data_IF_438789134467
#
_entry.id   IF_438789134467
#
_cell.length_a   1.000
_cell.length_b   1.000
_cell.length_c   1.000
_cell.angle_alpha   90.00
_cell.angle_beta   90.00
_cell.angle_gamma   90.00
#
_symmetry.space_group_name_H-M   'P 1'
#
loop_
_entity.id
_entity.type
_entity.pdbx_description
1 polymer ?
#
# COMPACT_ATOMS: atom_id res chain seq x y z
N UNK A 1 6.84 9.45 -19.02
CA UNK A 1 6.81 8.74 -18.36
C UNK A 1 7.02 9.83 -17.19
N UNK A 2 5.68 9.68 -16.28
CA UNK A 2 6.11 10.25 -15.11
C UNK A 2 6.38 9.25 -13.57
N UNK A 3 6.68 9.73 -12.37
CA UNK A 3 7.80 9.50 -11.58
C UNK A 3 7.19 8.32 -11.19
N UNK A 4 5.08 8.01 -10.85
CA UNK A 4 4.85 7.15 -10.56
C UNK A 4 4.38 6.42 -11.14
N UNK A 5 4.81 6.37 -12.54
CA UNK A 5 4.06 5.40 -13.73
C UNK A 5 5.53 4.78 -13.57
N UNK A 6 6.71 5.23 -13.88
CA UNK A 6 8.40 4.86 -13.63
C UNK A 6 8.04 3.92 -12.82
N UNK A 7 7.31 4.09 -11.51
CA UNK A 7 7.73 3.12 -9.75
C UNK A 7 6.64 2.32 -10.49
N UNK A 8 5.73 1.89 -11.23
CA UNK A 8 4.59 0.71 -11.33
C UNK A 8 5.64 -0.02 -12.32
N UNK A 9 6.43 0.63 -13.49
CA UNK A 9 7.12 -0.14 -14.79
C UNK A 9 8.07 -1.08 -13.84
N UNK A 10 8.82 -0.60 -13.07
CA UNK A 10 10.05 -0.62 -12.37
C UNK A 10 9.59 -1.99 -11.33
N UNK A 11 8.38 -1.94 -10.65
CA UNK A 11 7.89 -2.96 -9.33
C UNK A 11 7.65 -3.80 -10.32
N UNK A 12 6.85 -3.98 -11.48
CA UNK A 12 6.63 -5.28 -12.21
C UNK A 12 7.53 -5.87 -13.02
N UNK A 13 8.83 -5.19 -13.35
CA UNK A 13 10.10 -5.72 -13.65
C UNK A 13 10.55 -6.72 -12.80
N UNK A 14 10.51 -5.91 -11.28
CA UNK A 14 11.43 -6.68 -10.24
C UNK A 14 10.11 -8.20 -9.97
N UNK A 15 9.00 -7.56 -10.03
CA UNK A 15 8.21 -8.88 -9.47
C UNK A 15 8.27 -10.02 -10.83
N UNK A 16 8.60 -9.56 -12.21
CA UNK A 16 8.86 -10.94 -13.53
C UNK A 16 10.05 -11.25 -12.94
N UNK A 17 10.99 -10.78 -12.23
CA UNK A 17 12.34 -11.41 -11.98
C UNK A 17 12.61 -12.36 -11.01
N UNK A 18 11.51 -12.17 -10.02
CA UNK A 18 11.06 -12.68 -9.12
C UNK A 18 10.23 -14.17 -9.54
N UNK A 19 9.67 -14.28 -10.72
CA UNK A 19 8.89 -15.07 -11.62
C UNK A 19 7.35 -14.85 -10.88
N UNK A 20 7.27 -13.31 -10.71
CA UNK A 20 5.73 -13.34 -10.34
C UNK A 20 4.90 -12.26 -11.27
N UNK A 21 3.79 -12.51 -12.87
CA UNK A 21 3.57 -11.38 -13.29
C UNK A 21 2.08 -11.76 -12.38
N UNK A 22 1.96 -10.04 -12.87
CA UNK A 22 0.68 -9.50 -12.42
C UNK A 22 0.46 -8.28 -13.74
N UNK A 23 -1.33 -8.85 -13.45
CA UNK A 23 -2.14 -9.72 -12.94
C UNK A 23 -2.26 -10.70 -13.17
N UNK A 24 -2.84 -11.37 -11.85
CA UNK A 24 -3.30 -12.87 -12.24
C UNK A 24 -4.03 -13.38 -13.19
N UNK A 25 -4.41 -14.72 -14.09
CA UNK A 25 -5.34 -14.43 -15.06
C UNK A 25 -6.14 -15.26 -14.36
N UNK A 26 -6.80 -15.62 -12.98
CA UNK A 26 -7.70 -16.19 -12.41
C UNK A 26 -8.32 -15.32 -10.83
N UNK A 27 -9.24 -15.68 -10.62
CA UNK A 27 -9.98 -14.64 -9.44
C UNK A 27 -9.20 -15.60 -8.45
N UNK A 28 -8.78 -16.79 -8.21
CA UNK A 28 -8.35 -17.74 -7.14
C UNK A 28 -7.12 -17.04 -7.20
N UNK A 29 -6.29 -17.46 -8.21
CA UNK A 29 -4.65 -16.82 -7.87
C UNK A 29 -4.87 -15.08 -7.85
N UNK A 30 -5.43 -14.21 -7.99
CA UNK A 30 -5.66 -13.27 -7.26
C UNK A 30 -6.02 -12.53 -6.15
N UNK A 31 -6.91 -13.54 -5.71
CA UNK A 31 -7.38 -13.45 -4.03
C UNK A 31 -6.30 -14.03 -3.40
N UNK A 32 -5.08 -15.32 -3.91
CA UNK A 32 -4.08 -15.47 -3.40
C UNK A 32 -3.05 -14.65 -3.01
N UNK A 33 -2.62 -13.88 -4.17
CA UNK A 33 -1.85 -12.21 -4.48
C UNK A 33 -1.98 -11.48 -3.26
N UNK A 34 -3.26 -11.14 -3.50
CA UNK A 34 -4.21 -10.42 -2.45
C UNK A 34 -3.63 -10.49 -1.08
N UNK A 35 -4.05 -11.49 -0.72
CA UNK A 35 -3.41 -12.05 0.93
C UNK A 35 -1.67 -12.26 1.05
N UNK A 36 -1.24 -12.69 -0.24
CA UNK A 36 0.60 -12.94 -0.08
C UNK A 36 1.06 -11.36 -0.23
N UNK A 37 0.09 -10.44 -0.55
CA UNK A 37 1.09 -9.14 -0.25
C UNK A 37 0.65 -8.01 0.69
N UNK A 38 -0.48 -8.82 1.48
CA UNK A 38 -0.91 -8.10 2.23
C UNK A 38 -0.45 -8.57 4.06
N UNK A 39 0.25 -9.81 3.50
CA UNK A 39 1.01 -10.53 4.59
C UNK A 39 2.24 -9.94 4.94
N UNK A 40 2.73 -9.61 3.58
CA UNK A 40 4.04 -8.65 2.99
C UNK A 40 4.12 -7.30 3.84
N UNK A 41 2.92 -6.50 3.76
CA UNK A 41 2.70 -5.75 4.04
C UNK A 41 2.63 -5.50 5.64
N UNK A 42 1.61 -6.60 6.44
CA UNK A 42 1.73 -6.50 7.79
C UNK A 42 3.17 -6.73 8.39
N UNK A 43 4.09 -7.37 8.08
CA UNK A 43 5.17 -7.53 8.26
C UNK A 43 6.23 -6.36 8.09
N UNK A 44 6.11 -6.05 6.43
CA UNK A 44 6.90 -4.97 6.81
C UNK A 44 6.26 -3.69 7.66
N UNK A 45 5.25 -3.48 8.37
CA UNK A 45 4.43 -2.47 9.31
C UNK A 45 4.92 -2.94 10.64
N UNK A 46 4.94 -4.16 10.58
CA UNK A 46 5.46 -4.69 12.18
C UNK A 46 7.23 -3.99 12.14
N UNK A 47 8.00 -4.94 11.36
CA UNK A 47 9.39 -3.93 11.24
C UNK A 47 9.59 -2.82 11.21
N UNK A 48 8.47 -1.64 10.73
CA UNK A 48 8.50 0.03 10.82
C UNK A 48 8.41 0.20 12.35
N UNK A 49 7.26 -0.26 13.39
CA UNK A 49 6.70 -0.37 14.70
C UNK A 49 8.63 -0.36 14.85
N UNK A 50 9.05 -1.53 14.93
CA UNK A 50 10.59 -2.08 15.63
C UNK A 50 11.44 -0.50 15.82
N UNK A 51 11.05 0.29 14.83
CA UNK A 51 12.02 1.81 14.65
C UNK A 51 12.03 2.81 15.42
N UNK A 52 10.83 2.64 16.21
CA UNK A 52 10.25 3.17 17.56
C UNK A 52 10.36 2.41 18.90
N UNK A 53 10.90 3.48 19.72
CA UNK A 53 10.41 2.69 20.93
C UNK A 53 8.93 2.96 21.84
N UNK A 54 8.60 1.52 20.91
CA UNK A 54 7.15 1.25 21.10
C UNK A 54 6.73 0.42 22.73
N UNK A 55 7.83 -0.18 23.17
CA UNK A 55 7.79 -0.89 24.47
C UNK A 55 7.85 -0.05 25.71
N UNK A 56 7.09 0.50 26.10
CA UNK A 56 6.75 1.54 27.46
C UNK A 56 7.33 0.90 28.79
N UNK A 57 8.08 -0.16 28.44
CA UNK A 57 8.96 -0.87 29.44
C UNK A 57 10.03 -0.74 29.71
N UNK A 58 11.27 -0.93 28.64
CA UNK A 58 12.28 -0.69 28.48
C UNK A 58 12.79 -0.10 27.76
N UNK A 59 14.19 0.57 28.32
CA UNK A 59 14.83 1.59 28.56
C UNK A 59 15.80 1.26 27.02
N UNK A 60 15.60 1.00 26.41
CA UNK A 60 17.18 0.58 25.57
C UNK A 60 16.72 0.73 23.79
N UNK A 61 15.43 0.55 24.00
CA UNK A 61 15.17 1.19 22.52
C UNK A 61 15.28 2.57 22.34
N UNK A 62 15.76 3.10 20.95
CA UNK A 62 15.59 4.69 20.19
C UNK A 62 14.82 4.61 19.32
N UNK A 63 14.49 5.72 18.75
CA UNK A 63 13.90 6.28 17.14
C UNK A 63 15.40 5.68 16.15
N UNK A 64 14.68 4.40 15.42
CA UNK A 64 15.63 4.56 14.12
C UNK A 64 15.20 5.16 12.85
N UNK A 65 15.19 6.62 12.76
CA UNK A 65 14.65 7.38 11.91
C UNK A 65 15.36 6.18 9.98
N UNK A 66 16.35 6.47 10.13
CA UNK A 66 17.10 5.93 9.31
C UNK A 66 16.00 4.47 8.28
N UNK A 67 15.92 3.78 9.55
CA UNK A 67 15.22 2.51 9.32
C UNK A 67 13.98 2.84 9.34
N UNK A 68 13.03 3.46 9.85
CA UNK A 68 11.71 3.97 8.99
C UNK A 68 11.51 4.25 7.84
N UNK A 69 12.63 5.19 7.57
CA UNK A 69 12.09 5.62 5.89
C UNK A 69 12.49 4.31 5.77
N UNK A 70 13.34 3.41 5.18
CA UNK A 70 13.83 2.57 4.28
C UNK A 70 12.34 1.43 4.50
N UNK A 71 11.74 1.38 5.53
CA UNK A 71 10.86 0.47 5.47
C UNK A 71 9.41 1.03 5.19
N UNK A 72 8.85 2.41 5.54
CA UNK A 72 8.09 3.50 4.13
C UNK A 72 8.48 3.19 2.84
N UNK A 73 9.24 2.42 2.47
CA UNK A 73 9.91 2.44 1.13
C UNK A 73 9.30 0.97 0.75
N UNK A 74 9.76 0.20 1.81
CA UNK A 74 8.95 -1.22 1.43
C UNK A 74 8.03 -1.36 1.35
N UNK A 75 7.44 -0.70 1.80
CA UNK A 75 5.44 -0.71 2.18
C UNK A 75 5.37 -0.43 1.02
N UNK A 76 5.76 0.86 0.01
CA UNK A 76 5.46 0.95 -1.34
C UNK A 76 5.63 -0.06 -2.08
N UNK A 77 6.87 -0.75 -2.26
CA UNK A 77 7.01 -1.55 -3.28
C UNK A 77 5.83 -2.71 -3.16
N UNK A 78 5.36 -3.12 -1.64
CA UNK A 78 4.14 -3.92 -1.63
C UNK A 78 2.70 -3.81 -1.93
N UNK A 79 2.91 -2.37 -1.88
CA UNK A 79 1.24 -1.57 -1.84
C UNK A 79 1.06 -1.58 -3.74
N UNK A 80 2.01 -1.19 -4.15
CA UNK A 80 2.05 -1.00 -5.51
C UNK A 80 1.86 -2.65 -6.19
N UNK A 81 2.60 -3.45 -5.72
CA UNK A 81 2.33 -4.47 -6.04
C UNK A 81 0.88 -5.05 -5.85
N UNK A 82 0.25 -5.30 -4.85
CA UNK A 82 -1.06 -5.02 -4.39
C UNK A 82 -1.88 -4.33 -5.45
N UNK A 83 -1.61 -3.17 -5.79
CA UNK A 83 -2.35 -2.62 -6.89
C UNK A 83 -2.18 -3.21 -8.37
N UNK A 84 -1.31 -3.74 -8.95
CA UNK A 84 -1.21 -4.09 -9.42
C UNK A 84 -2.17 -5.89 -9.93
N UNK A 85 -1.69 -6.33 -8.51
CA UNK A 85 -2.85 -7.33 -8.55
C UNK A 85 -3.69 -7.63 -8.78
N UNK A 86 -4.54 -5.99 -8.44
CA UNK A 86 -5.39 -6.04 -9.13
C UNK A 86 -6.44 -5.24 -9.88
N UNK A 87 -5.18 -5.11 -11.05
CA UNK A 87 -5.38 -4.54 -12.32
C UNK A 87 -5.05 -3.43 -12.45
N UNK A 88 -4.92 -2.45 -11.58
CA UNK A 88 -4.63 -0.86 -11.54
C UNK A 88 -3.79 -0.42 -12.31
N UNK A 89 -3.90 0.22 -12.86
CA UNK A 89 -2.45 1.04 -13.49
C UNK A 89 -2.00 2.10 -12.60
N UNK A 90 -1.01 3.08 -12.94
CA UNK A 90 -0.56 4.16 -12.05
C UNK A 90 -1.21 5.29 -12.18
N UNK A 91 -2.36 5.38 -13.27
CA UNK A 91 -3.39 5.98 -13.53
C UNK A 91 -4.35 6.09 -13.03
N UNK A 92 -4.67 4.60 -12.91
CA UNK A 92 -6.08 3.75 -12.28
C UNK A 92 -5.83 4.52 -10.93
N UNK A 93 -4.67 4.04 -10.05
CA UNK A 93 -4.51 4.37 -8.93
C UNK A 93 -5.07 5.90 -8.47
N UNK A 94 -4.28 6.90 -9.42
CA UNK A 94 -4.23 8.02 -9.38
C UNK A 94 -6.07 8.37 -9.67
N UNK A 95 -6.71 8.37 -10.63
CA UNK A 95 -7.73 8.72 -11.10
C UNK A 95 -8.39 8.24 -9.62
N UNK A 96 -8.62 7.30 -9.34
CA UNK A 96 -8.97 6.63 -8.20
C UNK A 96 -8.68 7.49 -6.37
N UNK A 97 -7.55 7.91 -6.27
CA UNK A 97 -7.21 8.21 -4.93
C UNK A 97 -8.04 9.89 -5.35
N UNK A 98 -7.58 10.42 -6.53
CA UNK A 98 -8.69 12.12 -6.89
C UNK A 98 -9.82 11.69 -6.46
N UNK A 99 -10.47 10.93 -6.79
CA UNK A 99 -11.99 10.99 -6.50
C UNK A 99 -12.16 10.42 -4.63
N UNK A 100 -10.94 9.80 -4.44
CA UNK A 100 -11.43 9.34 -2.69
C UNK A 100 -11.08 10.11 -1.96
N UNK A 101 -9.63 10.93 -2.55
CA UNK A 101 -9.21 12.62 -1.64
C UNK A 101 -10.95 13.28 -1.89
N UNK A 102 -11.69 13.66 -2.52
CA UNK A 102 -12.13 14.41 -2.21
C UNK A 102 -13.51 13.98 -1.64
N UNK A 103 -14.24 12.98 -1.39
CA UNK A 103 -14.87 12.48 -0.82
C UNK A 103 -14.40 12.85 0.75
N UNK A 104 -13.03 12.14 0.89
CA UNK A 104 -12.34 12.41 2.30
C UNK A 104 -12.29 14.40 2.97
N UNK A 105 -12.51 14.99 2.04
CA UNK A 105 -12.92 16.43 2.04
C UNK A 105 -14.07 16.87 2.31
N UNK A 106 -14.71 16.29 2.00
CA UNK A 106 -16.32 16.37 1.94
C UNK A 106 -16.41 16.08 3.49
N UNK A 107 -16.29 14.68 4.01
CA UNK A 107 -16.69 14.12 4.94
C UNK A 107 -16.20 15.00 6.20
N UNK A 108 -15.08 15.61 5.96
CA UNK A 108 -14.34 16.84 6.87
C UNK A 108 -15.03 18.14 6.92
N UNK A 109 -15.44 18.04 6.13
CA UNK A 109 -16.96 19.53 6.13
C UNK A 109 -18.24 18.86 6.52
N UNK A 110 -18.71 18.32 6.43
CA UNK A 110 -19.68 17.60 6.82
C UNK A 110 -19.73 17.30 8.70
N UNK A 111 -18.59 17.03 9.25
CA UNK A 111 -18.66 16.49 10.21
C UNK A 111 -18.77 14.89 10.94
N UNK A 112 -17.37 14.16 9.60
CA UNK A 112 -17.93 12.93 9.18
C UNK A 112 -17.76 12.07 10.89
N UNK A 113 -19.04 11.73 11.64
CA UNK A 113 -19.39 10.92 12.30
C UNK A 113 -19.66 9.39 12.71
N UNK A 114 -19.58 8.77 11.33
CA UNK A 114 -19.77 7.11 11.35
C UNK A 114 -19.32 7.11 10.21
N UNK A 115 -19.01 5.87 9.58
CA UNK A 115 -18.31 5.14 8.85
C UNK A 115 -19.38 5.22 7.81
N UNK A 116 -18.87 5.09 6.06
CA UNK A 116 -19.58 5.10 5.50
C UNK A 116 -19.89 3.75 5.01
N UNK A 117 -21.32 3.61 4.85
CA UNK A 117 -21.04 2.43 4.42
C UNK A 117 -21.23 2.27 2.54
N UNK A 118 -21.27 2.80 1.55
CA UNK A 118 -20.64 3.27 0.34
C UNK A 118 -19.53 3.43 0.16
N UNK A 119 -18.88 3.18 1.16
CA UNK A 119 -17.31 3.29 0.92
C UNK A 119 -16.53 3.04 -0.46
N UNK A 120 -17.03 1.79 -0.82
CA UNK A 120 -16.20 1.19 -2.13
C UNK A 120 -16.57 1.60 -3.57
N UNK A 121 -17.56 2.42 -3.44
CA UNK A 121 -18.33 3.06 -4.29
C UNK A 121 -17.90 4.64 -4.86
N UNK A 122 -16.85 4.58 -3.93
CA UNK A 122 -16.30 6.11 -4.40
C UNK A 122 -15.20 6.43 -5.26
N UNK A 123 -14.38 5.12 -5.81
CA UNK A 123 -13.80 5.13 -6.85
C UNK A 123 -13.90 4.27 -8.04
#
# INVERSE_FOLDING_TARGET
MDKFEEIFRMQAALNERIGVTLPPPTDEEKAKWVLNYTRALQQETAELIDSVPWKWWAKYQKFDEQNAKVEVVDLFHFLVSLAQTLGMSADDVYQAYLKKNAVNHQRQDSGYVKKDEADSKHI
#
